data_IF_340926130874
#
_entry.id   IF_340926130874
#
_cell.length_a   1.000
_cell.length_b   1.000
_cell.length_c   1.000
_cell.angle_alpha   90.00
_cell.angle_beta   90.00
_cell.angle_gamma   90.00
#
_symmetry.space_group_name_H-M   'P 1'
#
loop_
_entity.id
_entity.type
_entity.pdbx_description
1 polymer ?
#
# COMPACT_ATOMS: atom_id res chain seq x y z
N UNK A 1 -10.42 17.88 3.92
CA UNK A 1 -8.65 17.69 3.56
C UNK A 1 -9.15 16.39 2.21
N UNK A 2 -9.16 16.07 1.04
CA UNK A 2 -9.82 15.08 0.08
C UNK A 2 -8.66 14.29 0.61
N UNK A 3 -9.38 12.85 1.16
CA UNK A 3 -8.63 11.83 0.91
C UNK A 3 -8.07 10.89 -0.32
N UNK A 4 -6.91 10.52 -0.07
CA UNK A 4 -6.28 10.19 -1.36
C UNK A 4 -7.04 8.98 -2.10
N UNK A 5 -7.54 9.84 -2.90
CA UNK A 5 -7.78 8.51 -4.14
C UNK A 5 -7.50 6.97 -4.56
N UNK A 6 -6.45 6.81 -3.96
CA UNK A 6 -5.68 5.37 -4.60
C UNK A 6 -4.43 5.24 -3.92
N UNK A 7 -4.58 4.10 -3.42
CA UNK A 7 -3.60 3.46 -2.50
C UNK A 7 -1.92 4.10 -2.61
N UNK A 8 -1.69 4.53 -4.13
CA UNK A 8 -0.62 4.99 -4.15
C UNK A 8 -0.37 6.52 -3.89
N UNK A 9 -1.37 7.41 -4.06
CA UNK A 9 -1.83 8.59 -3.80
C UNK A 9 -1.75 8.49 -2.06
N UNK A 10 -1.59 7.81 -1.88
CA UNK A 10 -2.14 7.98 0.38
C UNK A 10 -0.28 7.31 0.61
N UNK A 11 -0.06 6.29 -0.44
CA UNK A 11 1.62 6.30 -0.14
C UNK A 11 2.40 7.25 -0.01
N UNK A 12 2.17 8.06 -1.41
CA UNK A 12 2.60 9.28 -1.58
C UNK A 12 2.50 10.84 -1.03
N UNK A 13 1.46 10.82 0.05
CA UNK A 13 1.19 11.87 1.35
C UNK A 13 1.49 11.21 2.80
N UNK A 14 1.82 9.69 2.83
CA UNK A 14 1.61 9.03 4.11
C UNK A 14 3.06 8.61 4.45
N UNK A 15 4.08 8.34 2.94
CA UNK A 15 5.20 7.80 3.33
C UNK A 15 6.19 8.34 3.20
N UNK A 16 6.32 9.62 3.71
CA UNK A 16 7.55 10.83 3.47
C UNK A 16 9.24 10.07 3.81
N UNK A 17 10.15 11.00 3.06
CA UNK A 17 11.46 10.39 3.77
C UNK A 17 12.00 11.17 4.72
N UNK A 18 12.39 11.04 5.62
CA UNK A 18 12.48 11.73 6.89
C UNK A 18 14.06 10.96 7.32
N UNK A 19 15.21 12.19 7.55
CA UNK A 19 16.25 11.44 8.09
C UNK A 19 16.81 10.55 7.80
N UNK A 20 16.39 10.07 6.27
CA UNK A 20 17.37 8.99 5.17
C UNK A 20 16.67 7.85 5.34
N UNK A 21 15.18 7.62 6.52
CA UNK A 21 14.39 6.44 6.40
C UNK A 21 12.96 7.20 6.08
N UNK A 22 12.80 6.31 5.42
CA UNK A 22 11.07 6.43 4.94
C UNK A 22 10.05 5.65 6.36
N UNK A 23 8.78 6.50 6.24
CA UNK A 23 8.07 6.60 7.41
C UNK A 23 6.90 6.51 6.95
N UNK A 24 6.45 5.61 7.05
CA UNK A 24 5.00 5.01 6.76
C UNK A 24 3.91 5.09 7.56
N UNK A 25 2.62 5.89 7.48
CA UNK A 25 1.43 5.78 8.68
C UNK A 25 0.81 4.33 7.90
N UNK A 26 0.14 3.95 9.31
CA UNK A 26 -0.63 2.43 8.63
C UNK A 26 -2.12 3.03 8.56
N UNK A 27 -2.58 3.18 7.46
CA UNK A 27 -4.45 3.48 7.16
C UNK A 27 -5.09 3.45 8.06
N UNK A 28 -4.96 1.92 8.82
CA UNK A 28 -5.64 0.87 9.53
C UNK A 28 -5.55 1.14 11.13
N UNK A 29 -4.42 1.10 11.44
CA UNK A 29 -3.65 1.51 12.67
C UNK A 29 -3.01 2.72 13.47
N UNK A 30 -3.17 3.41 12.10
CA UNK A 30 -2.77 5.39 12.13
C UNK A 30 -1.07 4.75 13.27
N UNK A 31 -0.45 3.50 13.13
CA UNK A 31 1.14 3.66 13.48
C UNK A 31 2.27 3.82 12.73
N UNK A 32 3.39 4.79 12.92
CA UNK A 32 4.20 4.64 11.92
C UNK A 32 5.26 3.95 11.72
N UNK A 33 5.75 3.44 10.78
CA UNK A 33 6.76 2.13 10.98
C UNK A 33 8.35 2.71 9.86
N UNK A 34 9.08 2.24 10.43
CA UNK A 34 10.10 3.10 9.29
C UNK A 34 10.84 1.95 8.76
N UNK A 35 10.49 2.35 7.48
CA UNK A 35 10.63 1.36 6.50
C UNK A 35 12.16 1.68 5.60
N UNK A 36 12.89 0.45 5.12
CA UNK A 36 14.10 1.02 4.26
C UNK A 36 13.67 0.94 2.63
N UNK A 37 15.06 1.43 1.86
CA UNK A 37 14.07 1.99 0.54
C UNK A 37 13.88 0.57 0.20
N UNK A 38 14.19 -1.01 -0.11
CA UNK A 38 13.33 -1.72 -0.06
C UNK A 38 12.15 -1.93 0.10
N UNK A 39 12.07 -1.73 1.44
CA UNK A 39 10.49 -2.53 1.65
C UNK A 39 9.14 -1.26 1.59
N UNK A 40 9.67 0.20 0.96
CA UNK A 40 9.03 0.95 0.23
C UNK A 40 8.77 0.85 -1.08
N UNK A 41 9.81 0.61 -2.19
CA UNK A 41 9.54 -0.45 -2.96
C UNK A 41 8.01 -1.55 -3.39
N UNK A 42 8.69 -2.66 -2.38
CA UNK A 42 7.71 -3.24 -2.58
C UNK A 42 6.16 -2.76 -2.22
N UNK A 43 6.11 -2.03 -1.20
CA UNK A 43 4.84 -1.64 -0.78
C UNK A 43 4.42 -0.49 -1.83
N UNK A 44 5.24 -0.01 -3.02
CA UNK A 44 4.88 0.89 -4.42
C UNK A 44 4.46 0.28 -5.49
N UNK A 45 4.99 -1.27 -5.11
CA UNK A 45 4.83 -2.30 -6.17
C UNK A 45 3.03 -2.96 -5.91
N UNK A 46 3.09 -2.98 -4.30
CA UNK A 46 1.83 -3.70 -3.87
C UNK A 46 0.25 -2.59 -4.68
N UNK A 47 0.74 -1.09 -3.97
CA UNK A 47 -0.24 -0.17 -4.18
C UNK A 47 -0.55 -0.27 -5.76
N UNK A 48 0.71 -0.69 -6.80
CA UNK A 48 0.18 -0.60 -8.18
C UNK A 48 -0.41 -1.94 -8.41
N UNK A 49 -0.30 -2.75 -7.65
CA UNK A 49 -1.04 -4.29 -7.97
C UNK A 49 -2.70 -4.22 -7.40
N UNK A 50 -2.64 -3.21 -6.39
CA UNK A 50 -4.40 -3.17 -6.00
C UNK A 50 -4.92 -2.31 -7.04
N UNK A 51 -4.22 -1.03 -7.45
CA UNK A 51 -4.92 -0.30 -8.38
C UNK A 51 -5.03 -0.95 -9.66
N UNK A 52 -4.69 -1.56 -10.15
CA UNK A 52 -4.00 -2.51 -11.54
C UNK A 52 -5.16 -3.85 -11.42
N UNK A 53 -6.04 -4.30 -10.21
CA UNK A 53 -6.92 -5.37 -9.46
C UNK A 53 -5.74 -6.69 -9.51
N UNK A 54 -4.42 -6.77 -9.72
CA UNK A 54 -4.00 -7.73 -9.31
C UNK A 54 -3.12 -8.29 -8.01
N UNK A 55 -3.56 -7.29 -7.13
CA UNK A 55 -2.97 -7.76 -5.87
C UNK A 55 -2.89 -9.73 -5.49
N UNK A 56 -3.37 -10.38 -5.79
CA UNK A 56 -3.41 -11.43 -5.20
C UNK A 56 -2.15 -12.43 -6.61
N UNK A 57 -2.03 -12.04 -7.96
CA UNK A 57 -0.97 -12.42 -8.17
C UNK A 57 0.28 -11.59 -7.80
N UNK A 58 0.76 -10.50 -7.46
CA UNK A 58 1.87 -9.72 -6.80
C UNK A 58 1.98 -10.27 -5.34
N UNK A 59 0.74 -11.19 -4.46
CA UNK A 59 1.23 -12.09 -3.59
C UNK A 59 2.35 -13.73 -3.53
N UNK A 60 1.53 -13.86 -5.06
CA UNK A 60 2.52 -15.13 -5.44
C UNK A 60 3.24 -15.14 -5.51
N UNK A 61 3.91 -13.53 -6.61
CA UNK A 61 5.53 -13.28 -6.91
C UNK A 61 5.90 -12.91 -5.64
N UNK A 62 5.54 -12.27 -4.96
CA UNK A 62 6.26 -12.18 -3.00
C UNK A 62 6.68 -13.30 -2.59
N UNK A 63 5.58 -14.45 -2.45
CA UNK A 63 6.11 -15.53 -1.73
C UNK A 63 7.16 -16.70 -2.45
N UNK A 64 7.27 -16.24 -3.68
CA UNK A 64 8.24 -16.78 -4.43
C UNK A 64 9.24 -16.28 -4.74
N UNK A 65 9.41 -15.27 -4.64
CA UNK A 65 10.69 -14.08 -4.06
C UNK A 65 11.42 -14.62 -2.86
N UNK A 66 10.64 -15.69 -1.84
CA UNK A 66 11.06 -16.03 -0.06
C UNK A 66 10.37 -15.29 0.57
N UNK A 67 9.12 -14.69 0.17
CA UNK A 67 7.98 -14.13 1.31
C UNK A 67 8.19 -12.74 1.39
N UNK A 68 7.38 -12.10 2.44
CA UNK A 68 7.30 -11.13 2.83
C UNK A 68 8.68 -10.56 3.64
N UNK A 69 9.13 -9.54 3.88
CA UNK A 69 10.07 -8.64 4.60
C UNK A 69 9.18 -8.50 6.24
N UNK A 70 9.60 -9.02 7.46
CA UNK A 70 8.77 -8.48 8.89
C UNK A 70 7.93 -7.48 8.31
N UNK A 71 6.93 -7.45 9.13
CA UNK A 71 6.02 -6.81 8.99
C UNK A 71 5.16 -6.44 7.66
N UNK A 72 5.74 -6.47 6.29
CA UNK A 72 5.82 -5.90 5.37
C UNK A 72 4.04 -5.96 4.72
N UNK A 73 4.33 -7.58 4.93
CA UNK A 73 2.80 -8.23 4.37
C UNK A 73 1.60 -7.47 5.19
N UNK A 74 1.54 -7.00 6.42
CA UNK A 74 0.46 -6.11 7.16
C UNK A 74 0.37 -4.91 6.36
N UNK A 75 1.38 -3.93 5.79
CA UNK A 75 1.38 -2.78 5.62
C UNK A 75 0.87 -2.86 3.87
N UNK A 76 1.05 -3.66 3.31
CA UNK A 76 0.49 -4.04 1.92
C UNK A 76 -1.24 -4.73 2.18
N UNK A 77 -1.17 -5.54 3.25
CA UNK A 77 -2.98 -5.43 3.08
C UNK A 77 -3.64 -4.13 3.92
N UNK A 78 -2.97 -3.47 4.60
CA UNK A 78 -3.41 -2.22 4.99
C UNK A 78 -3.75 -1.13 3.93
N UNK A 79 -3.32 -1.41 2.72
CA UNK A 79 -3.14 -0.64 1.30
C UNK A 79 -4.63 -0.72 0.88
N UNK A 80 -5.51 -2.07 0.75
CA UNK A 80 -6.09 -2.93 0.19
C UNK A 80 -7.82 -2.55 0.92
N UNK A 81 -7.29 -1.73 2.05
CA UNK A 81 -8.54 -0.98 2.64
C UNK A 81 -8.75 0.52 2.39
N UNK A 82 -8.29 1.08 1.83
CA UNK A 82 -7.84 2.24 1.21
C UNK A 82 -9.34 2.43 -0.31
N UNK A 83 -10.03 3.22 -0.49
CA UNK A 83 -10.22 3.80 -1.13
C UNK A 83 -10.31 3.87 -2.50
N UNK A 84 -9.51 2.93 -2.74
CA UNK A 84 -9.15 2.72 -4.22
C UNK A 84 -10.30 3.20 -5.38
N UNK A 85 -10.09 4.12 -6.48
CA UNK A 85 -11.08 4.41 -7.31
C UNK A 85 -11.28 3.22 -8.42
N UNK A 86 -11.94 2.37 -7.82
CA UNK A 86 -12.38 1.33 -8.94
C UNK A 86 -14.22 1.73 -8.69
N UNK A 87 -14.05 2.52 -9.60
CA UNK A 87 -15.52 2.85 -10.19
C UNK A 87 -16.19 2.02 -10.87
N UNK A 88 -17.60 1.25 -10.62
CA UNK A 88 -18.85 1.49 -10.72
C UNK A 88 -19.27 0.09 -10.10
N UNK A 89 -20.14 0.25 -8.76
CA UNK A 89 -21.62 -1.05 -8.91
C UNK A 89 -22.56 -0.12 -8.50
N UNK A 90 -23.25 0.01 -9.66
CA UNK A 90 -24.57 0.94 -9.56
C UNK A 90 -25.47 1.43 -8.56
N UNK A 91 -25.78 3.01 -8.79
CA UNK A 91 -26.66 3.38 -8.21
C UNK A 91 -28.08 3.30 -8.75
N UNK A 92 -29.08 2.92 -7.80
CA UNK A 92 -30.55 2.94 -8.34
C UNK A 92 -30.81 3.56 -7.37
N UNK A 93 -31.34 4.30 -7.95
CA UNK A 93 -32.53 5.74 -7.71
C UNK A 93 -33.16 5.42 -6.40
#
# INVERSE_FOLDING_TARGET
>A
MPFPDSPRDWMNAHCPLLDGQFVFLDPQWWDTHLLSDGAVEVLREAARAIESDHFEAFLQDVEAAGGWPPGLERLAHALTTLPGRSTTKGQPE
#
